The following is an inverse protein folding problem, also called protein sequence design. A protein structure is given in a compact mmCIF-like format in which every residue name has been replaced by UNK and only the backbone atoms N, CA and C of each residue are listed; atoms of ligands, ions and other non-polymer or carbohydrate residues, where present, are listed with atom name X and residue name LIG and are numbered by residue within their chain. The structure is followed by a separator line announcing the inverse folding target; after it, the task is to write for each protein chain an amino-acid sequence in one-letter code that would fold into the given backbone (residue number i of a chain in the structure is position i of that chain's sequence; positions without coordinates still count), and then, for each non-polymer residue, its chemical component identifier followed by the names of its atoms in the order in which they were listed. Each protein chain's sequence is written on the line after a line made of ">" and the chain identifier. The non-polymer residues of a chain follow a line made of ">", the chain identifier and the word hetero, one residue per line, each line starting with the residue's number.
data_IF_666608799691
#
_entry.id   IF_666608799691
#
_cell.length_a   1.000
_cell.length_b   1.000
_cell.length_c   1.000
_cell.angle_alpha   90.00
_cell.angle_beta   90.00
_cell.angle_gamma   90.00
#
_symmetry.space_group_name_H-M   'P 1'
#
loop_
_entity.id
_entity.type
_entity.pdbx_description
1 polymer ?
#
# COMPACT_ATOMS: atom_id res chain seq x y z
N UNK A 1 -6.80 -21.05 -5.54
CA UNK A 1 -6.69 -20.26 -6.27
C UNK A 1 -5.95 -19.04 -5.25
N UNK A 2 -4.58 -18.49 -5.45
CA UNK A 2 -3.96 -18.05 -4.43
C UNK A 2 -3.69 -16.33 -5.07
N UNK A 3 -3.78 -15.55 -4.06
CA UNK A 3 -3.71 -14.02 -3.74
C UNK A 3 -2.28 -13.78 -4.56
N UNK A 4 -1.46 -13.25 -5.23
CA UNK A 4 -0.31 -12.70 -5.74
C UNK A 4 0.35 -12.56 -4.59
N UNK A 5 0.18 -11.41 -3.57
CA UNK A 5 0.83 -11.16 -2.02
C UNK A 5 0.85 -12.24 -1.28
N UNK A 6 -0.24 -13.02 -1.28
CA UNK A 6 -0.16 -14.81 -0.69
C UNK A 6 1.27 -15.25 -1.36
N UNK A 7 1.13 -16.00 -2.88
CA UNK A 7 1.77 -16.81 -3.03
C UNK A 7 3.10 -16.25 -2.84
N UNK A 8 3.39 -15.40 -2.71
CA UNK A 8 5.05 -14.58 -2.82
C UNK A 8 5.32 -14.90 -1.31
N UNK A 9 4.13 -14.49 -0.80
CA UNK A 9 4.36 -14.61 1.18
C UNK A 9 4.46 -15.98 1.26
N UNK A 10 4.21 -17.01 0.52
CA UNK A 10 4.56 -17.82 0.54
C UNK A 10 5.81 -18.73 0.16
N UNK A 11 6.39 -17.88 -1.04
CA UNK A 11 8.03 -18.03 -0.81
C UNK A 11 8.70 -17.51 -0.04
N UNK A 12 8.29 -16.08 0.22
CA UNK A 12 9.20 -15.91 1.80
C UNK A 12 9.03 -17.15 3.08
N UNK A 13 8.08 -17.97 3.13
CA UNK A 13 8.25 -18.62 4.48
C UNK A 13 8.57 -19.76 3.78
N UNK A 14 9.05 -20.41 2.71
CA UNK A 14 9.71 -21.44 2.17
C UNK A 14 11.10 -20.86 2.01
N UNK A 15 11.92 -19.17 2.21
CA UNK A 15 12.97 -19.44 2.02
C UNK A 15 12.97 -19.25 0.65
N UNK A 16 12.42 -19.18 -0.55
CA UNK A 16 12.61 -19.41 -1.99
C UNK A 16 13.10 -18.07 -2.17
N UNK A 17 12.05 -17.01 -1.18
CA UNK A 17 12.22 -15.97 -2.19
C UNK A 17 13.29 -15.09 -2.36
N UNK A 18 13.47 -14.45 -3.88
CA UNK A 18 15.26 -13.82 -3.74
C UNK A 18 14.86 -12.61 -2.94
N UNK A 19 15.58 -12.13 -2.52
CA UNK A 19 15.67 -11.14 -1.13
C UNK A 19 17.07 -10.23 -1.40
N UNK A 20 17.37 -9.96 -2.93
CA UNK A 20 18.48 -8.90 -3.33
C UNK A 20 17.59 -7.53 -4.11
N UNK A 21 17.44 -7.54 -2.84
CA UNK A 21 16.55 -6.09 -2.85
C UNK A 21 17.42 -4.82 -2.71
N UNK A 22 17.22 -3.98 -3.98
CA UNK A 22 18.02 -2.85 -4.00
C UNK A 22 17.98 -1.43 -2.94
N UNK A 23 16.58 -1.33 -2.93
CA UNK A 23 16.12 -0.41 -2.27
C UNK A 23 15.07 -0.10 -1.23
N UNK A 24 14.89 0.34 0.02
CA UNK A 24 14.17 -0.10 0.22
C UNK A 24 12.80 1.85 0.27
N UNK A 25 11.74 2.29 1.51
CA UNK A 25 11.13 3.19 1.37
C UNK A 25 11.08 4.04 2.72
N UNK A 26 12.07 4.21 3.86
CA UNK A 26 11.15 4.69 5.00
C UNK A 26 9.83 4.45 5.99
N UNK A 27 9.00 5.05 5.80
CA UNK A 27 7.71 4.81 6.14
C UNK A 27 6.81 4.20 5.49
N UNK A 28 6.17 3.52 5.18
CA UNK A 28 5.46 2.84 4.55
C UNK A 28 3.95 2.57 4.94
N UNK A 29 2.94 3.33 4.81
CA UNK A 29 1.67 3.73 5.36
C UNK A 29 0.83 2.63 3.95
N UNK A 30 0.82 1.64 5.36
CA UNK A 30 0.06 0.31 4.59
C UNK A 30 -1.76 -0.04 5.10
N UNK A 31 -2.43 0.74 3.62
CA UNK A 31 -3.96 0.58 3.62
C UNK A 31 -4.36 -1.14 4.20
N UNK A 32 -4.89 -1.71 5.09
CA UNK A 32 -5.48 -2.90 4.59
C UNK A 32 -6.84 -2.66 4.47
N UNK A 33 -7.35 -3.40 2.68
CA UNK A 33 -8.81 -3.07 2.54
C UNK A 33 -9.76 -4.68 3.00
N UNK A 34 -10.87 -4.54 2.98
CA UNK A 34 -11.83 -5.04 3.66
C UNK A 34 -11.92 -6.32 3.06
N UNK A 35 -11.38 -6.73 2.13
CA UNK A 35 -11.14 -7.87 1.64
C UNK A 35 -10.52 -8.96 1.81
N UNK A 36 -9.51 -8.37 2.22
CA UNK A 36 -8.26 -9.13 3.15
C UNK A 36 -8.74 -9.89 4.22
N UNK A 37 -9.35 -9.19 5.21
CA UNK A 37 -9.81 -9.80 6.31
C UNK A 37 -11.24 -10.30 6.07
N UNK A 38 -12.21 -9.75 5.27
CA UNK A 38 -13.01 -11.05 4.78
C UNK A 38 -12.63 -12.36 4.58
N UNK A 39 -11.47 -12.31 3.68
CA UNK A 39 -10.81 -13.59 3.45
C UNK A 39 -10.04 -14.03 4.21
N UNK A 40 -9.67 -13.73 5.57
CA UNK A 40 -8.72 -14.40 6.22
C UNK A 40 -7.35 -14.12 6.05
N UNK A 41 -7.12 -13.33 4.96
CA UNK A 41 -5.84 -13.61 4.19
C UNK A 41 -4.36 -12.82 5.44
N UNK A 42 -5.12 -11.79 6.10
CA UNK A 42 -4.20 -10.99 6.80
C UNK A 42 -3.94 -10.18 5.50
N UNK A 43 -2.04 -9.92 5.86
CA UNK A 43 -1.35 -8.70 5.10
C UNK A 43 -0.27 -8.84 4.52
N UNK A 44 -0.81 -10.30 3.88
CA UNK A 44 1.14 -10.40 3.15
C UNK A 44 1.75 -9.11 2.39
N UNK A 45 1.01 -8.91 1.70
CA UNK A 45 1.80 -7.64 1.44
C UNK A 45 2.81 -7.08 2.08
N UNK A 46 1.95 -6.17 3.34
CA UNK A 46 2.87 -5.60 4.47
C UNK A 46 3.90 -6.41 4.91
N UNK A 47 3.86 -8.00 5.25
CA UNK A 47 4.83 -9.10 5.69
C UNK A 47 6.15 -8.89 4.55
N UNK A 48 5.70 -8.79 2.93
CA UNK A 48 7.24 -8.85 2.58
C UNK A 48 7.77 -7.39 2.23
N UNK A 49 6.80 -6.20 2.47
CA UNK A 49 7.66 -4.61 2.63
C UNK A 49 8.69 -5.05 3.55
N UNK A 50 8.00 -5.15 4.89
CA UNK A 50 8.83 -5.71 6.03
C UNK A 50 10.59 -6.21 5.98
N UNK A 51 10.61 -6.78 4.50
CA UNK A 51 11.93 -7.60 4.20
C UNK A 51 12.62 -6.54 3.52
N UNK A 52 12.14 -5.13 3.00
CA UNK A 52 12.74 -4.40 2.02
C UNK A 52 13.89 -3.74 3.18
N UNK A 53 15.07 -3.10 2.94
CA UNK A 53 15.99 -2.45 3.89
C UNK A 53 15.65 -1.23 4.44
N UNK A 54 15.49 -0.65 4.93
CA UNK A 54 15.46 0.95 6.10
C UNK A 54 13.58 0.91 5.47
N UNK A 55 13.12 0.23 5.50
CA UNK A 55 11.07 0.24 5.63
C UNK A 55 10.82 -0.26 6.47
N UNK A 56 9.77 0.86 7.31
CA UNK A 56 9.32 0.69 7.88
C UNK A 56 7.45 0.80 7.71
N UNK A 57 7.04 -0.44 8.26
CA UNK A 57 5.67 -0.96 7.51
C UNK A 57 5.07 -0.68 8.72
N UNK A 58 3.83 0.38 8.65
CA UNK A 58 2.62 0.56 9.60
C UNK A 58 0.96 0.50 8.44
N UNK A 59 0.76 -0.39 9.61
CA UNK A 59 -0.72 -1.08 9.06
C UNK A 59 -1.94 -0.04 9.48
N UNK A 60 -2.87 0.09 7.89
CA UNK A 60 -3.71 1.39 8.54
C UNK A 60 -5.15 0.43 8.00
N UNK A 61 -5.51 0.32 9.61
CA UNK A 61 -6.95 -0.98 9.39
C UNK A 61 -8.25 -0.04 9.62
N UNK A 62 -8.48 0.91 8.81
CA UNK A 62 -9.44 2.11 8.39
C UNK A 62 -10.26 1.88 6.84
N UNK A 63 -11.40 2.03 7.42
CA UNK A 63 -12.31 1.60 5.86
C UNK A 63 -12.04 2.84 5.38
N UNK A 64 -12.03 2.19 3.73
CA UNK A 64 -11.86 3.43 2.66
C UNK A 64 -13.48 3.64 2.12
N UNK A 65 -14.63 2.99 2.67
CA UNK A 65 -16.02 3.56 2.74
C UNK A 65 -16.05 3.07 1.00
N UNK A 66 -15.68 2.57 0.08
CA UNK A 66 -16.03 2.28 -1.27
C UNK A 66 -16.55 1.40 -0.97
N UNK A 67 -16.60 0.37 -0.73
CA UNK A 67 -17.68 -0.84 -0.26
C UNK A 67 -18.37 -1.10 -1.67
N UNK A 68 -17.45 -2.34 -2.51
CA UNK A 68 -17.64 -2.04 -3.92
C UNK A 68 -17.85 -0.72 -5.18
N UNK A 69 -19.13 -0.53 -4.93
CA UNK A 69 -19.41 0.96 -5.58
C UNK A 69 -19.80 1.89 -4.71
N UNK A 70 -20.31 1.26 -3.39
CA UNK A 70 -21.85 2.29 -2.66
C UNK A 70 -21.18 3.64 -2.25
N UNK A 71 -19.95 3.77 -1.83
CA UNK A 71 -19.69 4.80 -1.53
C UNK A 71 -19.34 5.80 -2.80
N UNK A 72 -19.14 5.48 -3.82
CA UNK A 72 -19.26 6.12 -4.96
C UNK A 72 -20.89 6.82 -5.51
N UNK A 73 -21.36 5.97 -5.00
CA UNK A 73 -22.94 6.55 -5.30
C UNK A 73 -23.26 8.17 -5.07
N UNK A 74 -23.47 8.59 -5.94
CA UNK A 74 -24.26 10.26 -5.50
C UNK A 74 -24.61 10.08 -4.43
N UNK A 75 -26.00 9.05 -3.79
CA UNK A 75 -26.58 9.02 -2.95
C UNK A 75 -25.73 9.03 -1.26
N UNK A 76 -25.08 8.48 -1.95
CA UNK A 76 -24.16 7.56 -0.25
C UNK A 76 -22.63 8.55 -0.22
N UNK A 77 -22.28 9.57 -0.80
CA UNK A 77 -20.98 10.12 -0.94
C UNK A 77 -20.68 10.45 0.27
N UNK A 78 -21.17 11.06 0.33
CA UNK A 78 -21.38 12.17 1.65
C UNK A 78 -21.14 11.29 3.07
N UNK A 79 -21.82 10.33 3.32
CA UNK A 79 -21.67 9.44 4.32
C UNK A 79 -20.78 8.53 4.30
N UNK A 80 -20.25 8.43 2.72
CA UNK A 80 -18.93 7.60 2.59
C UNK A 80 -17.22 7.93 2.57
N UNK A 81 -17.75 9.24 2.56
CA UNK A 81 -16.28 10.48 2.59
C UNK A 81 -16.23 10.72 4.35
N UNK A 82 -17.71 10.76 5.18
CA UNK A 82 -16.92 11.00 6.31
C UNK A 82 -16.16 9.56 7.38
N UNK A 83 -16.00 8.77 6.58
CA UNK A 83 -15.47 7.24 6.93
C UNK A 83 -14.10 7.25 6.28
N UNK A 84 -14.50 7.66 4.75
CA UNK A 84 -13.06 7.90 3.65
C UNK A 84 -12.01 9.09 4.69
N UNK A 85 -12.38 10.21 5.39
CA UNK A 85 -11.62 11.26 6.15
C UNK A 85 -10.88 10.36 7.12
N UNK A 86 -11.33 9.46 7.96
CA UNK A 86 -10.93 8.97 9.30
C UNK A 86 -9.57 8.27 9.09
N UNK A 87 -9.78 7.67 7.59
CA UNK A 87 -8.70 6.55 6.92
C UNK A 87 -7.51 7.76 6.63
N UNK A 88 -7.71 8.83 5.83
CA UNK A 88 -7.18 9.34 5.30
C UNK A 88 -6.44 10.22 6.11
N UNK A 89 -7.20 10.61 7.22
CA UNK A 89 -6.40 10.94 8.79
C UNK A 89 -5.06 10.25 9.34
N UNK A 90 -5.69 9.02 9.25
CA UNK A 90 -4.69 7.91 9.62
C UNK A 90 -3.36 7.74 8.96
N UNK A 91 -3.59 7.66 7.81
CA UNK A 91 -2.45 8.07 6.89
C UNK A 91 -1.32 8.85 6.88
N UNK A 92 -2.09 10.39 6.79
CA UNK A 92 -1.62 11.39 7.52
C UNK A 92 -0.90 11.53 9.24
N UNK A 93 -1.57 10.95 9.69
CA UNK A 93 -0.78 11.07 10.96
C UNK A 93 0.49 10.27 11.12
N UNK A 94 0.51 9.02 10.23
CA UNK A 94 1.87 8.52 9.78
C UNK A 94 3.25 8.80 9.25
N UNK A 95 2.97 10.03 8.78
CA UNK A 95 3.84 10.95 8.35
C UNK A 95 4.98 10.02 7.30
N UNK A 96 3.89 9.52 6.10
CA UNK A 96 4.61 8.75 5.18
C UNK A 96 5.16 8.92 4.22
N UNK A 97 6.38 7.87 3.44
CA UNK A 97 7.10 8.27 2.56
C UNK A 97 6.28 7.57 1.16
N UNK A 98 5.44 6.61 1.66
CA UNK A 98 4.89 5.65 0.49
C UNK A 98 3.78 5.12 1.29
N UNK A 99 2.46 5.81 0.24
CA UNK A 99 1.16 4.86 0.35
C UNK A 99 0.89 3.47 -0.32
N UNK A 100 0.56 2.52 0.36
CA UNK A 100 0.26 1.23 -0.68
C UNK A 100 -1.16 0.47 -0.39
N UNK A 101 -1.87 0.32 -0.77
CA UNK A 101 -2.94 -0.84 -0.70
C UNK A 101 -3.27 -1.79 -1.91
N UNK A 102 -3.61 -3.25 -1.41
CA UNK A 102 -3.88 -3.84 -2.43
C UNK A 102 -5.34 -3.68 -3.38
N UNK A 103 -5.91 -2.51 -2.85
CA UNK A 103 -7.33 -2.24 -3.37
C UNK A 103 -7.43 -1.54 -4.68
N UNK A 104 -7.77 -1.39 -5.91
CA UNK A 104 -7.77 -0.24 -6.53
C UNK A 104 -8.65 0.61 -6.09
N UNK A 105 -9.58 0.84 -5.99
CA UNK A 105 -10.75 1.16 -5.93
C UNK A 105 -10.32 1.95 -4.30
N UNK A 106 -9.83 1.58 -3.31
CA UNK A 106 -9.19 2.17 -2.17
C UNK A 106 -8.00 3.15 -2.70
N UNK A 107 -7.59 2.95 -3.67
CA UNK A 107 -6.19 3.75 -3.99
C UNK A 107 -6.89 5.08 -4.52
N UNK A 108 -7.74 4.53 -5.54
CA UNK A 108 -8.64 5.89 -6.01
C UNK A 108 -9.01 6.77 -4.73
N UNK A 109 -9.99 6.01 -3.89
CA UNK A 109 -9.97 7.65 -2.68
C UNK A 109 -9.35 7.73 -1.65
N UNK A 110 -8.16 7.20 -1.82
CA UNK A 110 -6.66 7.75 -0.92
C UNK A 110 -6.40 9.11 -1.88
N UNK A 111 -6.02 8.47 -3.23
CA UNK A 111 -5.46 9.79 -3.80
C UNK A 111 -6.80 11.18 -3.68
N UNK A 112 -7.92 10.32 -3.72
CA UNK A 112 -8.96 11.83 -3.69
C UNK A 112 -9.41 12.44 -2.73
N UNK A 113 -8.89 11.72 -1.77
CA UNK A 113 -8.51 12.56 -0.16
C UNK A 113 -7.40 13.27 0.27
N UNK A 114 -6.13 12.51 -0.09
CA UNK A 114 -5.35 12.65 0.55
C UNK A 114 -4.27 13.29 -0.62
N UNK A 115 -4.61 13.35 -1.36
CA UNK A 115 -3.87 13.86 -3.00
C UNK A 115 -2.75 13.30 -3.00
N UNK A 116 -2.47 12.01 -2.62
CA UNK A 116 -1.10 11.10 -2.74
C UNK A 116 -1.45 9.78 -3.21
N UNK A 117 -0.71 8.94 -4.67
CA UNK A 117 -1.21 7.80 -5.11
C UNK A 117 -1.19 7.05 -4.19
N UNK A 118 -1.51 5.57 -3.90
CA UNK A 118 -1.31 4.27 -3.02
C UNK A 118 -1.02 3.69 -4.41
N UNK A 119 0.13 2.80 -4.42
CA UNK A 119 0.54 1.97 -5.12
C UNK A 119 0.20 0.54 -4.35
N UNK A 120 0.07 -0.47 -5.60
CA UNK A 120 -0.09 -2.24 -5.20
C UNK A 120 1.24 -2.30 -4.44
N UNK A 121 1.35 -3.39 -3.91
CA UNK A 121 2.36 -3.64 -3.47
C UNK A 121 3.16 -4.37 -4.33
N UNK A 122 2.77 -5.13 -5.30
CA UNK A 122 3.39 -5.68 -5.96
C UNK A 122 4.83 -4.94 -6.88
N UNK A 123 3.98 -3.39 -7.35
CA UNK A 123 4.57 -2.32 -8.28
C UNK A 123 6.09 -1.15 -7.09
N UNK A 124 5.60 -1.57 -6.04
CA UNK A 124 6.70 -1.34 -4.36
C UNK A 124 7.58 -2.11 -4.57
N UNK A 125 7.35 -3.61 -4.98
CA UNK A 125 8.66 -4.52 -4.71
C UNK A 125 9.35 -4.43 -6.05
N UNK A 126 8.54 -4.36 -6.93
CA UNK A 126 9.30 -4.57 -8.61
C UNK A 126 10.15 -3.55 -8.41
N UNK A 127 9.97 -2.18 -8.26
CA UNK A 127 10.78 -1.34 -7.50
C UNK A 127 12.51 -1.46 -6.88
N UNK A 128 11.49 -2.05 -6.12
CA UNK A 128 12.60 -2.52 -4.82
C UNK A 128 13.64 -3.27 -5.43
N UNK A 129 13.29 -4.25 -6.41
CA UNK A 129 14.07 -4.85 -7.10
C UNK A 129 15.43 -4.40 -8.28
N UNK A 130 14.89 -3.38 -8.69
CA UNK A 130 15.44 -2.20 -9.66
C UNK A 130 14.75 -2.41 -10.96
N UNK A 131 13.46 -2.84 -11.00
CA UNK A 131 12.68 -2.89 -12.32
C UNK A 131 12.00 -0.77 -12.21
N UNK A 132 12.66 -0.37 -12.54
CA UNK A 132 12.39 1.63 -12.78
C UNK A 132 11.17 1.78 -13.37
N UNK A 133 10.48 1.08 -14.56
CA UNK A 133 9.73 0.96 -15.33
C UNK A 133 8.28 0.45 -15.04
N UNK A 134 8.09 0.98 -13.69
CA UNK A 134 6.46 0.41 -13.23
C UNK A 134 5.72 1.66 -13.35
N UNK A 135 4.84 1.41 -14.05
CA UNK A 135 3.28 2.21 -14.51
C UNK A 135 3.07 2.79 -12.95
N UNK A 136 3.03 4.24 -12.69
CA UNK A 136 2.19 4.67 -11.76
C UNK A 136 3.27 5.21 -10.67
N UNK A 137 4.31 4.94 -10.53
CA UNK A 137 5.83 5.31 -9.54
C UNK A 137 6.22 6.58 -10.59
N UNK A 138 6.30 7.17 -11.40
CA UNK A 138 6.52 8.63 -11.81
C UNK A 138 6.21 9.78 -11.17
N UNK A 139 6.80 9.59 -9.93
CA UNK A 139 6.57 11.02 -8.64
C UNK A 139 6.83 9.99 -7.35
N UNK A 140 6.82 9.37 -7.09
CA UNK A 140 7.38 8.67 -5.84
C UNK A 140 8.70 8.08 -6.22
N UNK A 141 9.57 9.76 -5.79
CA UNK A 141 11.07 9.33 -5.75
C UNK A 141 11.26 9.43 -4.16
N UNK A 142 11.45 8.14 -3.59
CA UNK A 142 12.43 7.96 -2.49
C UNK A 142 13.58 8.94 -2.46
N UNK A 143 13.70 9.60 -1.58
CA UNK A 143 14.62 10.04 -0.96
C UNK A 143 16.43 9.64 -1.45
N UNK A 144 16.88 9.44 -2.40
CA UNK A 144 17.93 9.14 -2.81
C UNK A 144 19.38 9.67 -1.45
N UNK A 145 20.09 8.45 -1.21
CA UNK A 145 21.03 8.37 -0.58
C UNK A 145 22.17 9.54 -0.38
N UNK A 146 21.87 10.24 -1.33
CA UNK A 146 22.96 11.28 -1.63
C UNK A 146 22.62 12.51 -1.17
N UNK A 147 21.65 13.04 -0.83
CA UNK A 147 21.28 14.29 -0.32
C UNK A 147 21.60 14.57 0.99
N UNK A 148 22.51 14.00 2.22
CA UNK A 148 22.65 14.13 3.42
C UNK A 148 23.97 14.71 3.33
N UNK A 149 23.55 16.07 4.08
CA UNK A 149 25.00 17.53 4.51
C UNK A 149 26.20 16.67 4.83
#
# INVERSE_FOLDING_TARGET
>A
TLDLMEFLDGLRKAKTLNRDFRRGYGVVAYHAPCHLRAQKIAVPGARLLSQLPDTDVRIIERCSAVDGTWGMKAKYYEEGRRYALRMAKAIENEEPDLVITDCSLASLRILKENGRPALHPIQALAVAYGLDDVPGLAGASAPTAEDSP
#
